data_IF_853777240284
#
_entry.id   IF_853777240284
#
_cell.length_a   1.000
_cell.length_b   1.000
_cell.length_c   1.000
_cell.angle_alpha   90.00
_cell.angle_beta   90.00
_cell.angle_gamma   90.00
#
_symmetry.space_group_name_H-M   'P 1'
#
loop_
_entity.id
_entity.type
_entity.pdbx_description
1 polymer ?
#
# COMPACT_ATOMS: atom_id res chain seq x y z
N UNK A 1 65.54 -18.01 21.68
CA UNK A 1 64.42 -17.06 21.58
C UNK A 1 65.36 -15.59 20.50
N UNK A 2 64.00 -15.35 19.41
CA UNK A 2 64.83 -14.62 18.34
C UNK A 2 64.72 -13.37 18.00
N UNK A 3 64.66 -12.67 18.72
CA UNK A 3 65.23 -11.05 18.86
C UNK A 3 66.09 -10.47 20.39
N UNK A 4 67.18 -10.59 20.14
CA UNK A 4 68.25 -9.99 21.34
C UNK A 4 68.25 -8.60 20.72
N UNK A 5 68.56 -7.62 20.95
CA UNK A 5 68.71 -6.32 20.81
C UNK A 5 70.64 -6.41 20.70
N UNK A 6 71.29 -5.37 20.13
CA UNK A 6 72.56 -5.26 20.23
C UNK A 6 72.99 -4.77 21.47
N UNK A 7 72.23 -4.77 22.46
CA UNK A 7 72.41 -3.96 23.51
C UNK A 7 72.17 -5.14 24.56
N UNK A 8 72.09 -6.04 23.97
CA UNK A 8 71.94 -7.39 25.17
C UNK A 8 70.44 -7.48 25.40
N UNK A 9 69.54 -6.96 25.36
CA UNK A 9 67.86 -6.71 25.91
C UNK A 9 67.52 -7.77 24.94
N UNK A 10 66.65 -8.35 25.81
CA UNK A 10 65.50 -9.16 25.02
C UNK A 10 63.97 -8.72 25.10
N UNK A 11 63.38 -8.47 24.12
CA UNK A 11 62.12 -8.05 24.80
C UNK A 11 60.85 -9.39 24.48
N UNK A 12 59.78 -9.54 24.78
CA UNK A 12 58.83 -10.44 24.68
C UNK A 12 57.69 -9.86 24.67
N UNK A 13 56.66 -10.06 23.22
CA UNK A 13 55.37 -9.47 23.57
C UNK A 13 54.29 -10.67 24.27
N UNK A 14 53.86 -10.14 25.11
CA UNK A 14 52.73 -10.83 25.43
C UNK A 14 51.47 -10.36 24.64
N UNK A 15 51.03 -10.91 23.95
CA UNK A 15 49.65 -10.76 23.43
C UNK A 15 48.31 -11.44 24.62
N UNK A 16 47.64 -10.53 24.76
CA UNK A 16 46.15 -10.49 25.75
C UNK A 16 45.35 -11.79 24.44
N UNK A 17 44.67 -12.73 25.19
CA UNK A 17 43.75 -13.51 24.73
C UNK A 17 42.23 -12.91 24.36
N UNK A 18 42.16 -11.82 25.66
CA UNK A 18 41.25 -11.40 25.61
C UNK A 18 41.36 -9.81 25.63
N UNK A 19 41.30 -9.47 24.38
CA UNK A 19 41.04 -8.13 23.95
C UNK A 19 39.89 -7.67 23.76
N UNK A 20 38.74 -8.50 24.17
CA UNK A 20 36.99 -8.12 23.98
C UNK A 20 36.91 -6.56 24.51
N UNK A 21 37.82 -6.24 25.49
CA UNK A 21 37.30 -4.91 26.11
C UNK A 21 38.15 -3.94 25.28
N UNK A 22 39.04 -4.22 23.96
CA UNK A 22 39.69 -2.58 23.35
C UNK A 22 39.02 -3.04 22.33
N UNK A 23 37.70 -2.65 21.19
CA UNK A 23 37.07 -2.43 20.56
C UNK A 23 38.50 -2.66 19.05
N UNK A 24 38.55 -4.07 18.68
CA UNK A 24 39.70 -4.11 17.96
C UNK A 24 39.03 -3.13 16.09
N UNK A 25 39.87 -2.90 15.74
CA UNK A 25 39.44 -2.34 14.44
C UNK A 25 38.61 -2.99 13.60
N UNK A 26 39.14 -4.04 13.85
CA UNK A 26 38.97 -5.19 12.55
C UNK A 26 37.02 -5.55 12.83
N UNK A 27 36.17 -5.22 14.28
CA UNK A 27 35.37 -6.16 14.56
C UNK A 27 34.61 -4.67 15.97
N UNK A 28 33.80 -3.60 15.26
CA UNK A 28 33.69 -2.97 15.69
C UNK A 28 31.79 -3.59 15.78
N UNK A 29 30.79 -3.29 17.39
CA UNK A 29 29.32 -3.39 17.07
C UNK A 29 28.76 -2.75 16.27
N UNK A 30 28.63 -2.75 15.18
CA UNK A 30 27.78 -2.17 14.35
C UNK A 30 26.31 -1.82 14.46
N UNK A 31 25.08 -1.62 14.17
CA UNK A 31 23.53 -1.58 13.84
C UNK A 31 23.43 -2.03 12.07
N UNK A 32 22.96 -2.84 12.11
CA UNK A 32 22.14 -3.20 10.91
C UNK A 32 21.58 -1.82 10.22
N UNK A 33 21.03 -1.37 10.72
CA UNK A 33 19.90 -0.42 9.92
C UNK A 33 21.51 0.95 9.68
N UNK A 34 22.30 0.84 9.98
CA UNK A 34 23.67 1.86 9.85
C UNK A 34 24.44 1.21 8.32
N UNK A 35 24.55 -0.27 8.25
CA UNK A 35 24.70 -0.84 7.29
C UNK A 35 24.04 -1.07 6.06
N UNK A 36 22.86 -1.50 6.54
CA UNK A 36 21.88 -1.57 5.08
C UNK A 36 20.84 0.02 4.18
N UNK A 37 21.02 0.90 5.42
CA UNK A 37 20.73 1.63 5.08
C UNK A 37 19.30 1.73 4.52
N UNK A 38 18.36 3.12 4.39
CA UNK A 38 16.81 2.50 3.91
C UNK A 38 17.14 2.38 1.78
N UNK A 39 15.72 1.82 1.79
CA UNK A 39 15.64 1.65 0.18
C UNK A 39 16.08 2.80 -0.56
N UNK A 40 16.71 2.02 -1.21
CA UNK A 40 16.92 3.73 -2.69
C UNK A 40 15.99 3.53 -3.36
N UNK A 41 15.51 2.49 -3.76
CA UNK A 41 14.65 2.04 -5.07
C UNK A 41 13.55 1.38 -5.23
N UNK A 42 12.12 1.46 -5.14
CA UNK A 42 11.15 1.01 -5.17
C UNK A 42 10.22 2.00 -4.17
N UNK A 43 8.70 1.33 -3.90
CA UNK A 43 7.36 2.04 -3.32
C UNK A 43 7.48 1.89 -2.73
N UNK A 44 7.36 2.51 -1.01
CA UNK A 44 7.09 1.91 -0.20
C UNK A 44 5.59 1.46 -0.08
N UNK A 45 4.85 2.01 -0.70
CA UNK A 45 3.39 1.65 -0.94
C UNK A 45 3.37 0.58 -2.20
N UNK A 46 2.31 -0.11 -1.78
CA UNK A 46 1.65 -1.12 -3.26
C UNK A 46 0.81 -0.33 -3.89
N UNK A 47 0.93 -0.54 -5.17
CA UNK A 47 -0.06 -0.02 -6.29
C UNK A 47 -1.09 0.06 -5.75
N UNK A 48 -1.96 1.11 -5.80
CA UNK A 48 -3.66 1.06 -5.44
C UNK A 48 -4.52 1.00 -6.69
N UNK A 49 -5.54 -0.02 -6.71
CA UNK A 49 -6.40 0.07 -7.58
C UNK A 49 -6.88 1.48 -7.94
N UNK A 50 -6.93 1.98 -9.11
CA UNK A 50 -7.44 3.41 -9.54
C UNK A 50 -8.65 2.50 -10.72
N UNK A 51 -9.95 3.00 -10.55
CA UNK A 51 -10.97 2.13 -11.43
C UNK A 51 -11.10 3.41 -12.19
N UNK A 52 -11.59 2.64 -13.64
CA UNK A 52 -11.76 3.88 -14.59
C UNK A 52 -12.77 4.14 -14.72
N UNK A 53 -12.86 5.55 -14.57
CA UNK A 53 -14.23 6.09 -14.53
C UNK A 53 -15.11 5.89 -16.13
N UNK A 54 -15.11 5.29 -16.84
CA UNK A 54 -15.55 4.63 -18.04
C UNK A 54 -16.25 2.76 -17.62
N UNK A 55 -15.74 2.50 -16.03
CA UNK A 55 -16.07 1.46 -15.75
C UNK A 55 -17.79 1.56 -14.58
N UNK A 56 -17.37 2.66 -13.96
CA UNK A 56 -18.50 3.19 -13.69
C UNK A 56 -20.09 3.08 -14.57
N UNK A 57 -21.38 2.10 -14.08
CA UNK A 57 -22.47 1.85 -14.51
C UNK A 57 -23.04 3.22 -14.15
N UNK A 58 -23.87 4.06 -14.68
CA UNK A 58 -24.56 5.24 -14.41
C UNK A 58 -25.82 5.33 -14.72
N UNK A 59 -27.13 4.63 -13.75
CA UNK A 59 -27.91 4.64 -14.60
C UNK A 59 -28.79 5.64 -14.52
N UNK A 60 -30.60 5.97 -15.59
CA UNK A 60 -31.14 6.96 -15.73
C UNK A 60 -31.94 7.39 -14.61
N UNK A 61 -31.97 8.49 -14.33
CA UNK A 61 -32.94 9.46 -14.14
C UNK A 61 -34.14 9.58 -14.15
N UNK A 62 -34.95 9.25 -13.04
CA UNK A 62 -36.05 9.34 -12.70
C UNK A 62 -36.65 10.09 -12.31
N UNK A 63 -37.88 11.13 -13.29
CA UNK A 63 -38.42 12.37 -12.65
C UNK A 63 -39.78 12.25 -11.77
N UNK A 64 -39.91 12.64 -11.24
CA UNK A 64 -41.44 12.98 -10.75
C UNK A 64 -41.56 14.71 -10.70
N UNK A 65 -42.83 14.37 -11.52
CA UNK A 65 -43.32 15.81 -11.96
C UNK A 65 -44.81 16.51 -10.98
N UNK A 66 -45.53 14.94 -10.33
CA UNK A 66 -46.15 15.37 -9.36
C UNK A 66 -47.62 15.00 -9.97
N UNK A 67 -48.90 14.99 -8.81
CA UNK A 67 -49.91 14.69 -9.46
C UNK A 67 -50.55 15.46 -10.99
N UNK A 68 -51.56 14.79 -11.96
CA UNK A 68 -51.37 15.34 -13.10
C UNK A 68 -50.46 15.12 -13.83
N UNK A 69 -48.98 14.93 -13.59
CA UNK A 69 -48.09 15.18 -14.54
C UNK A 69 -47.89 14.14 -15.59
N UNK A 70 -49.04 13.24 -16.35
CA UNK A 70 -48.67 11.69 -16.72
C UNK A 70 -48.31 11.77 -18.12
N UNK A 71 -48.32 12.75 -18.42
CA UNK A 71 -47.92 12.97 -19.80
C UNK A 71 -46.42 13.78 -20.00
N UNK A 72 -46.31 14.32 -18.75
CA UNK A 72 -44.63 14.90 -18.69
C UNK A 72 -43.47 13.64 -19.34
N UNK A 73 -41.92 13.19 -19.42
CA UNK A 73 -41.35 12.67 -19.40
C UNK A 73 -41.26 11.94 -18.27
N UNK A 74 -40.86 10.57 -18.16
CA UNK A 74 -40.93 10.06 -16.76
C UNK A 74 -39.80 9.68 -16.49
N UNK A 75 -38.01 9.75 -17.38
CA UNK A 75 -36.90 9.79 -17.16
C UNK A 75 -36.13 10.63 -17.66
N UNK A 76 -34.83 10.84 -17.30
CA UNK A 76 -33.48 11.51 -18.32
C UNK A 76 -32.22 10.58 -18.02
N UNK A 77 -32.04 10.30 -19.83
CA UNK A 77 -30.70 9.31 -20.22
C UNK A 77 -29.56 9.94 -20.46
N UNK A 78 -29.30 11.26 -20.69
CA UNK A 78 -28.33 12.47 -20.97
C UNK A 78 -27.36 11.96 -20.17
N UNK A 79 -26.80 11.68 -19.26
CA UNK A 79 -25.93 11.61 -18.60
C UNK A 79 -25.76 9.72 -18.14
N UNK A 80 -26.82 8.88 -18.44
CA UNK A 80 -26.68 7.32 -18.29
C UNK A 80 -25.50 6.68 -19.40
N UNK A 81 -24.98 5.57 -18.44
CA UNK A 81 -24.01 4.63 -19.31
C UNK A 81 -24.42 3.51 -19.78
N UNK A 82 -25.94 3.24 -19.21
CA UNK A 82 -26.61 1.97 -19.02
C UNK A 82 -28.15 2.12 -19.39
N UNK A 83 -28.98 1.50 -20.44
CA UNK A 83 -30.04 1.37 -20.62
C UNK A 83 -30.96 1.74 -19.91
N UNK A 84 -32.05 1.86 -20.26
CA UNK A 84 -33.38 2.38 -19.04
C UNK A 84 -33.98 0.72 -18.63
N UNK A 85 -33.98 -0.59 -19.83
CA UNK A 85 -34.18 -1.77 -18.77
C UNK A 85 -33.53 -2.06 -17.97
N UNK A 86 -32.00 -2.00 -18.03
CA UNK A 86 -30.83 -2.24 -17.29
C UNK A 86 -30.77 -1.41 -15.95
N UNK A 87 -31.38 -0.40 -15.79
CA UNK A 87 -31.46 0.74 -14.70
C UNK A 87 -33.06 0.36 -14.08
N UNK A 88 -33.62 -0.24 -14.27
CA UNK A 88 -35.15 -0.55 -14.22
C UNK A 88 -34.95 -2.05 -13.09
N UNK A 89 -33.64 -2.83 -13.81
CA UNK A 89 -33.70 -4.55 -13.35
C UNK A 89 -32.94 -3.48 -12.08
N UNK A 90 -31.82 -3.18 -11.97
CA UNK A 90 -30.75 -2.58 -10.68
C UNK A 90 -31.80 -2.13 -9.79
N UNK A 91 -32.90 -1.07 -10.01
CA UNK A 91 -33.61 -0.78 -9.22
C UNK A 91 -34.78 -1.93 -8.37
N UNK A 92 -34.80 -2.79 -9.25
CA UNK A 92 -35.53 -3.62 -8.89
C UNK A 92 -34.81 -4.87 -7.78
N UNK A 93 -34.29 -5.20 -8.27
CA UNK A 93 -32.81 -5.65 -7.79
C UNK A 93 -32.32 -5.08 -6.13
N UNK A 94 -31.70 -3.74 -6.16
CA UNK A 94 -31.54 -3.18 -5.02
C UNK A 94 -32.32 -1.29 -4.31
N UNK A 95 -33.28 -1.41 -5.05
CA UNK A 95 -34.26 0.22 -4.76
C UNK A 95 -35.21 -0.59 -3.84
N UNK A 96 -35.16 -1.96 -3.40
CA UNK A 96 -36.32 -2.22 -2.11
C UNK A 96 -35.34 -2.57 -0.85
N UNK A 97 -35.28 -2.13 0.64
CA UNK A 97 -35.03 -2.25 1.62
C UNK A 97 -34.13 -3.98 1.88
N UNK A 98 -35.10 -4.88 1.65
CA UNK A 98 -34.23 -6.24 0.72
C UNK A 98 -33.24 -6.76 0.35
N UNK A 99 -33.61 -5.64 -0.80
CA UNK A 99 -32.34 -5.95 -1.62
C UNK A 99 -31.10 -5.54 -1.49
N UNK A 100 -30.83 -4.57 -0.46
CA UNK A 100 -29.69 -4.21 -0.34
C UNK A 100 -28.78 -4.57 1.12
N UNK A 101 -29.90 -5.49 2.09
CA UNK A 101 -28.89 -6.77 2.80
C UNK A 101 -28.55 -7.37 1.51
N UNK A 102 -28.82 -8.07 0.65
CA UNK A 102 -27.77 -9.33 0.09
C UNK A 102 -26.82 -8.36 -0.68
N UNK A 103 -26.96 -7.21 -1.01
CA UNK A 103 -25.70 -6.74 -1.80
C UNK A 103 -24.57 -6.25 -0.72
N UNK A 104 -24.83 -6.36 0.80
CA UNK A 104 -24.01 -6.32 1.34
C UNK A 104 -22.62 -7.34 1.86
N UNK A 105 -22.99 -8.55 1.54
CA UNK A 105 -22.08 -9.43 2.15
C UNK A 105 -21.14 -10.08 1.15
#
# INVERSE_FOLDING_TARGET
FLRRGQDGSTSLAVINPDSSQVLSPESLPCNLGTVVGKVATGSHITATFKEDKRNKATPVSYLMYGPFGSFAPTYDSSRATISKGESDLLYSTYGNDVGIQYARR
#
